data_IF_693681914960
#
_entry.id   IF_693681914960
#
_cell.length_a   1.000
_cell.length_b   1.000
_cell.length_c   1.000
_cell.angle_alpha   90.00
_cell.angle_beta   90.00
_cell.angle_gamma   90.00
#
_symmetry.space_group_name_H-M   'P 1'
#
loop_
_entity.id
_entity.type
_entity.pdbx_description
1 polymer ?
#
# COMPACT_ATOMS: atom_id res chain seq x y z
N UNK A 1 -81.81 -28.37 3.54
CA UNK A 1 -81.09 -27.55 5.17
C UNK A 1 -79.45 -28.06 5.00
N UNK A 2 -78.50 -27.16 4.63
CA UNK A 2 -77.55 -26.94 4.31
C UNK A 2 -76.78 -26.77 5.68
N UNK A 3 -76.18 -27.46 6.29
CA UNK A 3 -75.18 -27.18 7.78
C UNK A 3 -73.68 -26.29 6.84
N UNK A 4 -73.42 -24.57 6.74
CA UNK A 4 -72.40 -24.40 6.38
C UNK A 4 -71.17 -24.72 7.58
N UNK A 5 -70.49 -25.59 7.70
CA UNK A 5 -69.41 -25.59 9.09
C UNK A 5 -68.26 -24.27 9.10
N UNK A 6 -68.80 -23.70 9.93
CA UNK A 6 -67.35 -22.34 10.05
C UNK A 6 -66.31 -22.77 10.56
N UNK A 7 -65.20 -22.80 9.62
CA UNK A 7 -63.79 -22.95 9.63
C UNK A 7 -62.85 -21.60 9.84
N UNK A 8 -63.16 -21.03 11.38
CA UNK A 8 -62.14 -20.02 11.56
C UNK A 8 -61.14 -20.39 12.58
N UNK A 9 -60.95 -21.14 13.16
CA UNK A 9 -60.52 -21.60 13.97
C UNK A 9 -59.08 -21.41 13.75
N UNK A 10 -58.13 -21.53 12.84
CA UNK A 10 -56.53 -20.98 12.27
C UNK A 10 -56.16 -19.51 12.67
N UNK A 11 -57.15 -18.22 12.18
CA UNK A 11 -56.65 -17.22 12.56
C UNK A 11 -56.49 -16.97 13.98
N UNK A 12 -57.31 -16.84 14.75
CA UNK A 12 -57.32 -17.10 16.17
C UNK A 12 -55.59 -16.75 16.94
N UNK A 13 -55.39 -18.18 16.06
CA UNK A 13 -53.86 -19.22 16.81
C UNK A 13 -52.80 -17.90 16.69
N UNK A 14 -52.73 -17.60 15.00
CA UNK A 14 -51.90 -16.77 14.70
C UNK A 14 -51.42 -16.16 14.85
N UNK A 15 -52.81 -14.80 15.62
CA UNK A 15 -52.96 -13.69 15.96
C UNK A 15 -52.45 -13.67 17.67
N UNK A 16 -52.81 -14.74 18.55
CA UNK A 16 -52.29 -14.66 19.44
C UNK A 16 -50.71 -15.01 19.86
N UNK A 17 -50.15 -16.05 18.93
CA UNK A 17 -48.50 -16.13 18.77
C UNK A 17 -47.50 -14.65 18.62
N UNK A 18 -48.40 -13.72 17.25
CA UNK A 18 -47.82 -12.51 17.31
C UNK A 18 -48.03 -11.81 18.45
N UNK A 19 -49.01 -11.65 18.88
CA UNK A 19 -49.61 -10.90 20.04
C UNK A 19 -48.62 -11.62 21.41
N UNK A 20 -47.58 -12.70 21.76
CA UNK A 20 -47.18 -13.19 22.73
C UNK A 20 -45.57 -12.70 21.96
N UNK A 21 -45.16 -13.09 20.88
CA UNK A 21 -44.22 -12.46 20.34
C UNK A 21 -43.64 -11.24 20.47
N UNK A 22 -44.95 -10.28 20.19
CA UNK A 22 -44.59 -8.80 20.59
C UNK A 22 -44.74 -8.48 22.05
N UNK A 23 -44.96 -9.23 22.83
CA UNK A 23 -44.88 -8.52 24.47
C UNK A 23 -43.39 -9.01 24.86
N UNK A 24 -43.26 -10.75 24.34
CA UNK A 24 -42.39 -10.91 25.09
C UNK A 24 -41.12 -9.91 24.74
N UNK A 25 -40.71 -9.73 23.32
CA UNK A 25 -39.35 -8.55 22.92
C UNK A 25 -39.38 -7.38 23.57
N UNK A 26 -40.96 -6.50 23.73
CA UNK A 26 -40.89 -5.51 24.69
C UNK A 26 -41.03 -5.80 25.94
N UNK A 27 -40.76 -6.37 26.39
CA UNK A 27 -40.25 -6.70 28.45
C UNK A 27 -38.81 -6.68 28.42
N UNK A 28 -38.41 -7.46 27.52
CA UNK A 28 -36.89 -7.63 27.60
C UNK A 28 -35.74 -6.81 27.29
N UNK A 29 -36.14 -5.65 27.36
CA UNK A 29 -35.76 -4.45 26.70
C UNK A 29 -35.14 -3.54 28.05
N UNK A 30 -36.51 -3.47 28.38
CA UNK A 30 -36.43 -3.14 30.38
C UNK A 30 -36.34 -3.85 31.35
N UNK A 31 -36.13 -5.00 31.72
CA UNK A 31 -35.29 -5.64 32.90
C UNK A 31 -33.88 -5.66 32.06
N UNK A 32 -33.29 -5.94 31.33
CA UNK A 32 -31.86 -5.32 31.01
C UNK A 32 -31.77 -3.67 31.65
N UNK A 33 -31.35 -3.78 32.95
CA UNK A 33 -30.81 -2.81 33.23
C UNK A 33 -29.34 -2.48 32.69
N UNK A 34 -29.77 -2.34 31.04
CA UNK A 34 -27.79 -1.96 30.53
C UNK A 34 -28.27 -0.32 30.75
N UNK A 35 -27.69 0.31 32.01
CA UNK A 35 -26.88 1.02 32.26
C UNK A 35 -26.12 1.66 30.39
N UNK A 36 -26.83 2.92 29.71
CA UNK A 36 -26.68 3.42 28.87
C UNK A 36 -24.69 4.03 29.10
N UNK A 37 -24.16 3.12 29.47
CA UNK A 37 -22.34 3.47 30.00
C UNK A 37 -22.15 3.57 29.03
N UNK A 38 -21.17 4.31 28.28
CA UNK A 38 -19.62 4.73 27.78
C UNK A 38 -19.25 4.53 27.23
N UNK A 39 -19.58 2.94 26.70
CA UNK A 39 -19.26 2.00 25.75
C UNK A 39 -19.60 2.75 24.14
N UNK A 40 -20.18 3.11 23.60
CA UNK A 40 -20.58 3.24 22.47
C UNK A 40 -19.60 4.22 22.51
N UNK A 41 -18.93 5.60 23.02
CA UNK A 41 -17.75 6.48 22.52
C UNK A 41 -16.61 5.76 22.82
N UNK A 42 -16.65 4.88 23.30
CA UNK A 42 -15.17 4.24 23.13
C UNK A 42 -14.83 3.33 22.15
N UNK A 43 -16.18 3.18 21.83
CA UNK A 43 -16.20 2.15 20.37
C UNK A 43 -15.97 2.85 18.94
N UNK A 44 -16.49 4.00 19.27
CA UNK A 44 -16.38 5.07 17.93
C UNK A 44 -14.83 5.18 17.89
N UNK A 45 -14.22 5.54 18.98
CA UNK A 45 -13.21 6.39 19.34
C UNK A 45 -11.96 5.21 18.93
N UNK A 46 -12.17 4.18 19.25
CA UNK A 46 -11.18 2.89 18.76
C UNK A 46 -11.65 2.78 16.81
N UNK A 47 -12.45 2.99 16.79
CA UNK A 47 -12.94 2.57 15.25
C UNK A 47 -12.29 3.61 14.77
N UNK A 48 -12.57 5.03 14.97
CA UNK A 48 -12.15 5.86 14.26
C UNK A 48 -10.20 5.91 13.89
N UNK A 49 -9.34 5.58 14.96
CA UNK A 49 -8.38 5.11 15.00
C UNK A 49 -7.61 4.39 14.19
N UNK A 50 -8.58 3.15 13.96
CA UNK A 50 -8.10 2.08 13.38
C UNK A 50 -8.01 2.42 11.97
N UNK A 51 -9.51 3.29 11.60
CA UNK A 51 -9.85 3.64 10.25
C UNK A 51 -8.96 4.63 9.88
N UNK A 52 -8.08 5.39 10.42
CA UNK A 52 -6.82 6.16 10.23
C UNK A 52 -5.63 5.81 9.70
N UNK A 53 -5.74 4.66 10.66
CA UNK A 53 -4.00 3.35 10.78
C UNK A 53 -4.51 2.91 9.25
N UNK A 54 -5.64 2.36 8.88
CA UNK A 54 -5.87 1.29 7.48
C UNK A 54 -5.88 2.93 6.69
N UNK A 55 -6.19 4.03 6.43
CA UNK A 55 -6.07 4.66 5.24
C UNK A 55 -4.94 5.15 5.80
N UNK A 56 -3.74 5.37 6.17
CA UNK A 56 -2.33 5.55 6.05
C UNK A 56 -1.69 4.12 5.63
N UNK A 57 -1.94 2.87 6.16
CA UNK A 57 -1.42 2.21 5.56
C UNK A 57 -1.36 1.63 3.90
N UNK A 58 -2.78 1.91 3.75
CA UNK A 58 -3.65 2.06 2.36
C UNK A 58 -2.32 2.89 1.52
N UNK A 59 -2.52 4.31 1.87
CA UNK A 59 -1.71 5.01 1.13
C UNK A 59 -0.39 5.19 0.82
N UNK A 60 -0.01 4.60 1.80
CA UNK A 60 1.49 4.26 1.53
C UNK A 60 2.31 3.42 0.73
N UNK A 61 1.30 1.83 0.86
CA UNK A 61 1.22 1.35 0.03
C UNK A 61 1.03 1.14 -1.75
N UNK A 62 -0.12 2.28 -1.50
CA UNK A 62 -0.67 2.51 -3.40
C UNK A 62 0.07 3.82 -3.73
N UNK A 63 1.51 4.18 -3.03
CA UNK A 63 1.85 5.89 -3.03
C UNK A 63 2.19 5.72 -4.65
N UNK A 64 2.84 4.77 -5.32
CA UNK A 64 3.22 4.81 -6.44
C UNK A 64 2.75 5.07 -7.97
N UNK A 65 1.03 4.32 -7.41
CA UNK A 65 0.17 4.48 -8.40
C UNK A 65 -0.37 6.11 -8.45
N UNK A 66 -0.35 6.52 -7.14
CA UNK A 66 -1.13 8.11 -6.99
C UNK A 66 0.26 9.41 -7.93
N UNK A 67 1.14 9.04 -8.22
CA UNK A 67 2.05 10.16 -7.56
C UNK A 67 3.24 9.39 -8.98
N UNK A 68 2.97 8.19 -9.76
CA UNK A 68 4.27 8.01 -10.64
C UNK A 68 5.71 7.14 -10.28
N UNK A 69 6.56 7.35 -11.85
CA UNK A 69 7.62 7.12 -11.44
C UNK A 69 8.26 7.78 -10.68
N UNK A 70 8.49 9.62 -10.47
CA UNK A 70 9.19 10.02 -10.03
C UNK A 70 9.12 10.31 -8.96
N UNK A 71 8.17 9.98 -8.37
CA UNK A 71 7.13 9.88 -6.66
C UNK A 71 8.52 9.47 -5.60
N UNK A 72 7.51 9.51 -4.38
CA UNK A 72 8.62 8.80 -3.36
C UNK A 72 8.61 7.16 -3.40
N UNK A 73 7.55 6.53 -4.05
CA UNK A 73 7.45 5.16 -3.90
C UNK A 73 6.75 4.47 -2.63
N UNK A 74 6.56 3.29 -2.82
CA UNK A 74 5.79 2.60 -1.56
C UNK A 74 6.55 2.61 0.05
N UNK A 75 5.56 3.03 0.99
CA UNK A 75 6.25 3.11 2.34
C UNK A 75 6.32 4.30 3.01
N UNK A 76 5.57 5.44 1.92
CA UNK A 76 5.63 7.02 2.35
C UNK A 76 4.61 6.92 3.11
N UNK A 77 4.66 8.03 4.01
CA UNK A 77 3.53 8.54 4.81
C UNK A 77 3.50 9.95 5.03
N UNK A 78 2.04 10.63 4.44
CA UNK A 78 2.20 12.21 4.59
C UNK A 78 2.43 13.04 5.36
N UNK A 79 3.03 14.34 5.05
CA UNK A 79 2.99 15.39 6.14
C UNK A 79 2.04 15.70 7.40
N UNK A 80 2.14 15.67 8.63
CA UNK A 80 1.41 16.55 9.30
C UNK A 80 0.41 17.56 8.75
N UNK A 81 -0.47 17.86 9.06
CA UNK A 81 -1.35 18.94 8.78
C UNK A 81 -1.04 20.46 10.06
N UNK A 82 -0.03 21.39 9.74
CA UNK A 82 0.29 21.97 10.54
C UNK A 82 -0.41 23.56 10.64
N UNK A 83 -1.29 23.97 9.90
CA UNK A 83 -1.58 24.65 9.50
C UNK A 83 -3.40 24.86 10.42
N UNK A 84 -3.62 23.82 11.54
CA UNK A 84 -5.23 24.06 12.27
C UNK A 84 -4.42 24.40 13.35
N UNK A 85 -5.51 26.02 12.83
CA UNK A 85 -5.98 26.22 14.25
C UNK A 85 -6.78 26.44 15.34
N UNK A 86 -6.58 25.53 16.21
CA UNK A 86 -7.36 25.36 17.20
C UNK A 86 -8.65 26.57 17.87
N UNK A 87 -9.79 26.19 17.56
CA UNK A 87 -10.96 27.11 17.61
C UNK A 87 -11.40 28.42 16.65
N UNK A 88 -10.48 28.17 15.74
CA UNK A 88 -11.21 29.20 14.21
C UNK A 88 -12.62 28.34 13.82
N UNK A 89 -13.68 29.14 12.97
CA UNK A 89 -14.60 28.56 12.41
C UNK A 89 -14.07 27.46 11.57
N UNK A 90 -14.72 26.47 11.71
CA UNK A 90 -14.41 25.43 11.05
C UNK A 90 -14.95 25.79 9.18
N UNK A 91 -15.63 26.78 8.91
CA UNK A 91 -15.40 27.13 7.61
C UNK A 91 -13.87 27.75 6.73
N UNK A 92 -13.54 28.01 7.62
CA UNK A 92 -11.85 28.79 7.40
C UNK A 92 -10.97 27.83 7.34
N UNK A 93 -11.46 26.60 8.20
CA UNK A 93 -10.80 25.44 7.60
C UNK A 93 -10.34 24.42 6.84
N UNK A 94 -11.65 24.47 5.70
CA UNK A 94 -12.50 23.40 4.52
C UNK A 94 -11.17 23.27 3.79
N UNK A 95 -10.12 24.19 3.41
CA UNK A 95 -9.13 24.70 2.11
C UNK A 95 -7.89 23.94 3.11
N UNK A 96 -7.73 23.77 4.24
CA UNK A 96 -6.11 23.81 4.65
C UNK A 96 -6.10 22.43 5.50
N UNK A 97 -6.95 21.46 5.13
CA UNK A 97 -7.04 19.88 5.87
C UNK A 97 -6.25 19.06 5.17
N UNK A 98 -4.89 19.67 4.50
CA UNK A 98 -3.65 18.62 3.82
C UNK A 98 -2.49 18.66 4.37
N UNK A 99 -1.68 17.49 4.14
CA UNK A 99 -0.37 17.73 4.30
C UNK A 99 0.33 18.88 4.31
N UNK A 100 0.96 19.19 5.45
CA UNK A 100 1.80 20.83 5.19
C UNK A 100 3.56 20.53 4.89
N UNK A 101 3.96 20.12 3.11
CA UNK A 101 5.32 20.08 3.33
C UNK A 101 5.89 21.73 3.11
N UNK A 102 7.55 21.69 2.81
CA UNK A 102 8.27 20.54 3.79
C UNK A 102 7.94 19.97 5.05
N UNK A 103 7.92 18.75 5.47
CA UNK A 103 8.28 18.53 6.74
C UNK A 103 9.46 17.00 7.24
N UNK A 104 9.70 17.31 8.23
CA UNK A 104 10.61 16.16 8.43
C UNK A 104 12.83 16.69 8.71
N UNK A 105 12.48 18.33 8.89
CA UNK A 105 13.74 18.40 9.26
C UNK A 105 14.27 18.19 10.44
N UNK A 106 13.89 17.75 11.55
CA UNK A 106 14.17 16.68 12.44
C UNK A 106 13.76 15.18 12.65
N UNK A 107 13.63 14.50 13.59
CA UNK A 107 13.76 12.95 13.62
C UNK A 107 12.09 13.06 13.46
N UNK A 108 11.53 13.56 14.41
CA UNK A 108 9.87 13.44 14.01
C UNK A 108 9.40 14.43 13.54
N UNK A 109 8.24 14.55 12.30
CA UNK A 109 7.40 15.63 12.24
C UNK A 109 5.88 15.60 13.40
N UNK A 110 5.30 16.68 13.91
CA UNK A 110 3.88 16.70 14.56
C UNK A 110 3.04 17.73 14.19
N UNK A 111 1.79 17.20 13.99
CA UNK A 111 0.70 18.37 14.05
C UNK A 111 -0.47 17.02 13.54
N UNK A 112 -1.49 17.58 13.24
CA UNK A 112 -2.86 16.75 12.93
C UNK A 112 -2.63 16.09 11.94
N UNK A 113 -3.50 14.83 11.85
CA UNK A 113 -3.72 14.30 10.68
C UNK A 113 -4.13 14.55 9.79
N UNK A 114 -3.51 14.40 8.36
CA UNK A 114 -4.24 14.96 7.37
C UNK A 114 -5.36 15.07 6.90
N UNK A 115 -6.76 15.45 6.46
CA UNK A 115 -8.17 14.74 6.46
C UNK A 115 -7.74 13.96 4.86
N UNK A 116 -7.34 14.94 4.43
CA UNK A 116 -6.91 13.97 2.55
C UNK A 116 -5.79 14.51 2.21
N UNK A 117 -5.36 13.60 1.13
CA UNK A 117 -4.47 14.47 0.21
C UNK A 117 -4.88 14.84 -0.83
N UNK A 118 -4.26 15.28 -1.92
CA UNK A 118 -4.51 15.70 -3.06
C UNK A 118 -3.77 14.70 -4.02
N UNK A 119 -4.60 13.98 -4.60
CA UNK A 119 -4.19 13.37 -5.95
C UNK A 119 -4.65 14.04 -7.36
N UNK A 120 -3.73 13.85 -8.45
CA UNK A 120 -4.08 14.06 -9.55
C UNK A 120 -5.66 14.82 -9.67
N UNK A 121 -6.39 13.45 -9.62
CA UNK A 121 -7.75 13.61 -10.02
C UNK A 121 -8.66 13.21 -8.83
N UNK A 122 -7.90 13.11 -7.86
CA UNK A 122 -8.75 11.97 -7.13
C UNK A 122 -8.55 12.82 -5.36
N UNK A 123 -9.47 12.78 -4.57
CA UNK A 123 -9.37 13.04 -2.92
C UNK A 123 -8.98 12.03 -2.35
N UNK A 124 -7.75 11.42 -1.80
CA UNK A 124 -7.95 10.46 -0.71
C UNK A 124 -7.98 10.74 0.79
N UNK A 125 -8.83 10.37 1.36
CA UNK A 125 -9.42 10.80 2.57
C UNK A 125 -8.70 9.59 3.72
N UNK A 126 -8.05 10.43 4.92
CA UNK A 126 -7.30 9.74 5.96
C UNK A 126 -8.73 9.04 6.97
N UNK A 127 -9.43 9.98 7.01
CA UNK A 127 -11.04 10.64 7.93
C UNK A 127 -11.51 11.28 7.44
N UNK A 128 -13.16 10.87 7.94
CA UNK A 128 -14.30 11.70 7.75
C UNK A 128 -14.69 12.78 8.61
N UNK A 129 -14.40 12.14 9.80
CA UNK A 129 -14.95 13.16 10.95
C UNK A 129 -14.89 14.84 10.92
N UNK A 130 -16.03 15.34 10.81
CA UNK A 130 -15.61 17.13 10.35
C UNK A 130 -15.32 18.11 11.78
N UNK A 131 -15.05 16.97 12.55
CA UNK A 131 -14.54 17.56 13.87
C UNK A 131 -13.49 16.83 14.63
N UNK A 132 -13.51 15.96 14.50
CA UNK A 132 -12.82 14.97 15.28
C UNK A 132 -11.36 14.99 14.68
N UNK A 133 -10.33 15.80 14.98
CA UNK A 133 -9.07 16.19 14.11
C UNK A 133 -8.17 15.14 15.56
N UNK A 134 -7.34 14.04 14.95
CA UNK A 134 -6.46 13.24 15.18
C UNK A 134 -4.88 14.20 15.35
N UNK A 135 -4.56 13.57 16.37
CA UNK A 135 -3.06 14.27 16.49
C UNK A 135 -2.10 13.33 15.82
N UNK A 136 -1.00 13.28 14.74
CA UNK A 136 -0.36 12.62 14.18
C UNK A 136 1.35 13.24 13.89
N UNK A 137 1.90 12.02 14.45
CA UNK A 137 3.44 12.09 14.48
C UNK A 137 3.92 11.24 13.75
N UNK A 138 5.16 11.49 12.98
CA UNK A 138 5.56 10.40 11.88
C UNK A 138 7.04 11.29 11.87
N UNK A 139 7.76 9.61 11.62
CA UNK A 139 9.31 9.79 11.86
C UNK A 139 9.66 10.66 10.21
N UNK A 140 10.91 11.25 10.26
CA UNK A 140 11.25 11.74 8.99
C UNK A 140 11.86 10.97 8.18
N UNK A 141 12.12 9.70 8.77
CA UNK A 141 12.42 8.29 7.55
C UNK A 141 11.45 7.94 6.67
N UNK A 142 10.22 7.88 7.18
CA UNK A 142 9.11 7.36 5.99
C UNK A 142 8.81 9.07 5.20
N UNK A 143 9.07 10.11 5.55
CA UNK A 143 8.39 11.42 4.93
C UNK A 143 9.64 11.44 3.66
N UNK A 144 8.68 11.77 2.72
CA UNK A 144 9.33 12.28 1.48
C UNK A 144 9.61 13.67 1.55
N UNK A 145 10.54 14.51 1.79
CA UNK A 145 11.00 15.82 1.52
C UNK A 145 12.35 15.84 1.42
N UNK A 146 12.86 16.53 0.32
CA UNK A 146 12.43 16.74 -1.33
C UNK A 146 13.08 15.63 -1.98
N UNK A 147 13.24 15.75 -3.59
CA UNK A 147 12.90 14.92 -4.45
C UNK A 147 14.65 14.58 -4.41
N UNK A 148 14.90 13.66 -4.44
CA UNK A 148 16.36 12.91 -4.59
C UNK A 148 16.98 12.41 -3.00
N UNK A 149 16.00 12.42 -2.25
CA UNK A 149 16.27 11.13 -0.88
C UNK A 149 15.67 10.31 -0.90
N UNK A 150 16.43 9.53 -0.67
CA UNK A 150 16.02 7.77 -0.55
C UNK A 150 15.64 7.39 0.58
N UNK A 151 14.08 7.23 0.52
CA UNK A 151 13.04 7.14 1.75
C UNK A 151 12.91 5.58 1.79
N UNK A 152 12.84 5.53 2.75
CA UNK A 152 12.81 3.86 3.84
C UNK A 152 14.07 3.23 3.69
N UNK A 153 15.11 3.70 3.46
CA UNK A 153 16.09 2.33 3.12
C UNK A 153 16.46 1.99 4.39
N UNK A 154 16.19 2.05 5.73
CA UNK A 154 16.64 1.34 6.80
C UNK A 154 15.63 0.61 7.28
N UNK A 155 14.42 0.86 6.70
CA UNK A 155 12.70 0.12 7.05
C UNK A 155 13.03 -0.74 6.03
N UNK A 156 13.61 -0.70 5.35
CA UNK A 156 13.16 -2.00 4.05
C UNK A 156 14.66 -2.79 4.21
N UNK A 157 15.89 -2.24 4.88
CA UNK A 157 16.86 -2.95 5.24
C UNK A 157 16.52 -3.61 6.71
N UNK A 158 15.42 -3.67 7.52
CA UNK A 158 15.47 -4.17 8.29
C UNK A 158 16.18 -3.54 10.14
N UNK A 159 16.99 -2.14 9.32
CA UNK A 159 18.23 -1.53 10.12
C UNK A 159 17.46 -1.53 11.44
N UNK A 160 17.65 -1.58 12.90
CA UNK A 160 17.57 -0.57 13.80
C UNK A 160 17.16 0.66 13.63
N UNK A 161 15.60 1.15 13.77
CA UNK A 161 15.52 2.66 13.99
C UNK A 161 15.49 3.14 15.42
N UNK A 162 15.61 3.62 16.00
CA UNK A 162 15.85 4.77 17.27
C UNK A 162 14.34 4.89 17.42
N UNK A 163 13.61 4.69 16.71
CA UNK A 163 11.88 4.49 16.93
C UNK A 163 11.15 3.18 16.78
N UNK A 164 10.68 2.07 17.31
CA UNK A 164 10.05 0.64 16.39
C UNK A 164 8.96 1.49 15.94
N UNK A 165 8.48 2.78 16.11
CA UNK A 165 7.04 3.02 15.33
C UNK A 165 7.75 4.17 14.11
N UNK A 166 6.90 4.35 13.51
CA UNK A 166 6.97 5.70 11.84
C UNK A 166 6.41 6.12 11.90
N UNK A 167 4.95 6.05 12.39
CA UNK A 167 4.01 7.19 12.92
C UNK A 167 2.94 6.52 13.84
N UNK A 168 2.29 7.37 14.31
CA UNK A 168 1.14 7.83 15.77
C UNK A 168 0.11 8.23 15.19
N UNK A 169 -1.11 7.57 15.78
CA UNK A 169 -2.20 8.99 15.76
C UNK A 169 -2.86 8.87 16.64
N UNK A 170 -3.19 9.73 17.37
CA UNK A 170 -3.80 9.40 18.75
C UNK A 170 -5.06 11.04 18.92
N UNK A 171 -5.91 10.42 19.52
CA UNK A 171 -7.31 10.83 19.75
C UNK A 171 -6.68 12.18 21.19
N UNK A 172 -6.76 13.44 20.80
CA UNK A 172 -6.87 14.81 21.06
C UNK A 172 -7.66 14.45 23.09
N UNK A 173 -7.03 15.46 24.35
CA UNK A 173 -8.11 14.56 24.93
C UNK A 173 -9.32 15.67 24.84
N UNK A 174 -10.16 14.91 25.08
CA UNK A 174 -11.17 15.34 25.34
C UNK A 174 -11.69 16.44 26.78
N UNK A 175 -11.37 17.90 26.66
CA UNK A 175 -11.76 18.81 27.70
C UNK A 175 -12.54 18.45 28.97
N UNK A 176 -13.27 17.67 28.70
CA UNK A 176 -14.35 17.65 29.05
C UNK A 176 -14.33 16.89 30.51
N UNK A 177 -14.04 17.26 31.66
CA UNK A 177 -13.55 17.04 33.28
C UNK A 177 -12.43 16.05 33.83
N UNK A 178 -13.05 16.34 35.14
CA UNK A 178 -11.71 16.10 35.95
C UNK A 178 -11.11 14.77 36.44
N UNK A 179 -12.16 14.13 35.20
CA UNK A 179 -11.01 12.61 34.77
C UNK A 179 -10.15 12.20 33.94
N UNK A 180 -8.73 12.05 34.38
CA UNK A 180 -8.17 11.56 33.13
C UNK A 180 -8.16 10.47 32.50
N UNK A 181 -8.77 10.61 31.52
CA UNK A 181 -9.16 9.53 30.88
C UNK A 181 -7.69 9.10 30.01
N UNK A 182 -7.69 7.74 29.87
CA UNK A 182 -6.37 7.03 29.14
C UNK A 182 -6.32 7.66 27.83
N UNK A 183 -5.36 7.77 26.72
CA UNK A 183 -5.34 8.21 25.89
C UNK A 183 -5.53 7.14 25.02
N UNK A 184 -6.03 7.27 23.69
CA UNK A 184 -6.30 6.25 23.06
C UNK A 184 -5.65 6.38 21.82
N UNK A 185 -4.12 5.64 21.39
CA UNK A 185 -3.31 5.97 20.27
C UNK A 185 -3.04 4.60 19.33
N UNK A 186 -3.07 4.60 18.35
CA UNK A 186 -2.33 3.97 17.65
C UNK A 186 -1.22 3.94 16.54
N UNK A 187 -0.31 2.54 16.74
CA UNK A 187 0.80 2.71 16.21
C UNK A 187 1.00 2.51 14.53
N UNK A 188 1.69 3.01 13.81
CA UNK A 188 2.21 2.71 12.50
C UNK A 188 3.38 2.05 12.84
N UNK A 189 4.01 0.87 13.13
CA UNK A 189 4.96 0.06 13.02
C UNK A 189 5.69 -0.67 11.51
N UNK A 190 6.96 -0.77 11.31
CA UNK A 190 7.54 -1.19 10.26
C UNK A 190 6.61 -2.89 9.93
N UNK A 191 6.36 -3.43 10.91
CA UNK A 191 5.65 -4.88 10.87
C UNK A 191 4.62 -4.58 10.29
N UNK A 192 3.55 -3.09 10.57
CA UNK A 192 2.28 -3.24 9.95
C UNK A 192 2.47 -2.40 8.71
N UNK A 193 3.59 -1.91 8.02
CA UNK A 193 3.50 -1.05 6.99
C UNK A 193 4.25 -2.23 5.66
N UNK A 194 5.14 -2.95 5.93
CA UNK A 194 5.67 -3.66 4.63
C UNK A 194 5.29 -4.61 4.24
N UNK A 195 4.58 -5.33 4.93
CA UNK A 195 3.17 -6.07 4.16
C UNK A 195 2.44 -5.59 2.92
N UNK A 196 1.84 -4.29 3.00
CA UNK A 196 1.45 -3.90 1.69
C UNK A 196 1.98 -3.12 0.63
N UNK A 197 3.29 -2.60 1.64
CA UNK A 197 4.53 -1.76 0.53
C UNK A 197 4.95 -3.35 -0.41
N UNK A 198 5.17 -4.17 0.41
CA UNK A 198 5.79 -5.64 -0.34
C UNK A 198 5.13 -5.98 -1.78
N UNK A 199 3.36 -6.13 -1.23
CA UNK A 199 2.61 -6.47 -2.35
C UNK A 199 2.38 -5.57 -3.12
N UNK A 200 2.67 -4.38 -3.09
CA UNK A 200 2.43 -3.58 -3.87
C UNK A 200 3.84 -2.82 -4.85
N UNK A 201 4.98 -2.88 -4.58
CA UNK A 201 6.32 -3.68 -5.62
C UNK A 201 6.03 -4.67 -6.20
N UNK A 202 5.80 -5.54 -5.17
CA UNK A 202 5.53 -6.88 -6.38
C UNK A 202 4.54 -6.94 -7.75
N UNK A 203 3.24 -6.24 -6.93
CA UNK A 203 2.30 -6.33 -8.12
C UNK A 203 2.61 -5.36 -9.22
N UNK A 204 3.47 -3.97 -9.00
CA UNK A 204 4.10 -2.92 -10.31
C UNK A 204 5.09 -3.98 -10.97
N UNK A 205 6.09 -4.82 -10.08
CA UNK A 205 7.67 -5.37 -10.98
C UNK A 205 6.72 -6.88 -11.63
N UNK A 206 5.71 -7.48 -11.64
CA UNK A 206 4.87 -8.52 -12.08
C UNK A 206 4.75 -7.76 -13.32
N UNK A 207 3.77 -6.20 -13.40
CA UNK A 207 3.35 -6.04 -14.36
C UNK A 207 4.12 -5.29 -15.23
N UNK A 208 5.14 -4.87 -14.69
CA UNK A 208 6.32 -3.92 -15.33
C UNK A 208 6.90 -5.24 -16.20
N UNK A 209 7.27 -6.40 -15.55
CA UNK A 209 7.92 -7.87 -16.39
C UNK A 209 6.78 -7.83 -17.39
N UNK A 210 5.92 -8.13 -17.80
CA UNK A 210 4.95 -8.60 -18.65
C UNK A 210 4.29 -7.48 -19.59
N UNK A 211 4.16 -6.27 -18.82
CA UNK A 211 4.52 -5.08 -19.78
C UNK A 211 5.35 -5.25 -20.81
N UNK A 212 7.15 -5.10 -20.52
CA UNK A 212 7.40 -5.27 -21.29
C UNK A 212 8.02 -7.07 -21.94
N UNK A 213 7.70 -7.85 -22.12
CA UNK A 213 7.74 -9.30 -22.39
C UNK A 213 6.56 -8.83 -23.25
N UNK A 214 5.70 -8.12 -23.57
CA UNK A 214 4.67 -8.10 -24.33
C UNK A 214 4.97 -7.31 -25.41
N UNK A 215 5.70 -5.80 -25.44
CA UNK A 215 6.20 -4.63 -26.20
C UNK A 215 7.57 -5.40 -26.98
N UNK A 216 8.18 -5.64 -26.05
CA UNK A 216 9.38 -6.30 -26.45
C UNK A 216 9.52 -8.04 -26.81
N UNK A 217 9.85 -8.17 -27.86
CA UNK A 217 9.90 -9.87 -28.04
C UNK A 217 11.31 -10.06 -27.84
N UNK A 218 11.58 -9.83 -26.34
CA UNK A 218 12.77 -10.04 -26.00
C UNK A 218 12.70 -12.17 -25.73
N UNK A 219 13.67 -12.29 -26.24
CA UNK A 219 13.49 -14.28 -26.22
C UNK A 219 13.63 -14.40 -24.22
N UNK A 220 13.13 -15.47 -23.75
CA UNK A 220 12.98 -15.56 -22.26
C UNK A 220 14.74 -15.70 -22.20
N UNK A 221 14.98 -15.38 -21.10
CA UNK A 221 16.34 -15.83 -20.63
C UNK A 221 16.89 -17.28 -21.06
N UNK A 222 17.89 -17.73 -21.26
CA UNK A 222 18.42 -19.22 -21.54
C UNK A 222 18.57 -19.77 -20.26
N UNK A 223 18.37 -20.79 -19.86
CA UNK A 223 18.69 -22.18 -18.46
C UNK A 223 20.03 -21.25 -17.92
N UNK A 224 20.81 -20.92 -18.88
CA UNK A 224 22.32 -20.58 -18.21
C UNK A 224 22.22 -19.17 -17.51
N UNK A 225 21.60 -18.07 -18.23
CA UNK A 225 21.27 -16.79 -17.69
C UNK A 225 20.50 -16.95 -16.54
N UNK A 226 19.32 -18.03 -16.28
CA UNK A 226 18.98 -18.35 -15.15
C UNK A 226 19.58 -18.65 -13.76
N UNK A 227 20.69 -19.46 -14.22
CA UNK A 227 21.37 -20.21 -13.28
C UNK A 227 22.58 -18.79 -12.58
N UNK A 228 22.92 -18.04 -13.37
CA UNK A 228 23.71 -16.66 -12.89
C UNK A 228 22.95 -16.12 -11.83
N UNK A 229 21.40 -16.00 -12.10
CA UNK A 229 20.71 -15.06 -11.04
C UNK A 229 20.80 -14.22 -12.40
N UNK A 230 18.98 -13.59 -12.58
CA UNK A 230 18.66 -12.31 -13.42
C UNK A 230 18.97 -11.44 -12.39
N UNK A 231 19.41 -10.14 -13.36
CA UNK A 231 19.41 -8.59 -12.43
C UNK A 231 17.54 -8.42 -12.85
N UNK A 232 16.98 -7.69 -11.77
CA UNK A 232 15.77 -7.20 -11.95
C UNK A 232 15.75 -6.08 -13.03
N UNK A 233 16.50 -5.32 -13.04
CA UNK A 233 16.68 -3.79 -13.58
C UNK A 233 17.12 -4.48 -15.04
N UNK A 234 17.87 -5.44 -15.26
CA UNK A 234 17.75 -5.78 -16.92
C UNK A 234 16.28 -6.31 -17.69
N UNK A 235 15.69 -6.64 -16.37
CA UNK A 235 13.91 -7.16 -17.27
C UNK A 235 13.26 -6.24 -17.57
N UNK A 236 13.15 -4.92 -17.10
CA UNK A 236 12.18 -4.01 -16.95
C UNK A 236 12.86 -2.49 -17.17
N UNK A 237 14.38 -2.28 -17.42
CA UNK A 237 14.80 -0.95 -18.05
C UNK A 237 14.60 -1.06 -19.20
N UNK A 238 14.38 0.06 -19.73
CA UNK A 238 14.55 -0.13 -21.56
C UNK A 238 15.45 1.38 -21.95
N UNK A 239 16.08 0.86 -23.06
CA UNK A 239 17.04 1.53 -23.87
C UNK A 239 16.23 2.85 -24.47
N UNK A 240 16.67 4.12 -24.70
CA UNK A 240 15.73 5.23 -25.44
C UNK A 240 16.47 4.64 -26.65
N UNK A 241 16.23 3.81 -27.85
CA UNK A 241 16.75 4.13 -28.53
C UNK A 241 16.83 5.29 -29.81
N UNK A 242 17.47 5.98 -29.53
CA UNK A 242 17.63 7.15 -30.30
C UNK A 242 17.32 7.08 -31.66
N UNK A 243 16.19 7.04 -32.25
CA UNK A 243 15.53 7.22 -33.75
C UNK A 243 16.38 7.97 -34.16
N UNK A 244 17.51 7.83 -34.70
CA UNK A 244 18.17 9.06 -35.48
C UNK A 244 17.67 9.04 -36.54
N UNK A 245 16.81 10.53 -36.94
CA UNK A 245 16.09 10.73 -37.69
C UNK A 245 16.93 10.70 -39.11
N UNK A 246 17.69 9.50 -39.84
CA UNK A 246 17.97 9.40 -40.51
C UNK A 246 17.29 9.58 -41.68
N UNK A 247 17.49 10.53 -42.66
CA UNK A 247 16.04 11.29 -43.76
C UNK A 247 15.90 9.58 -44.64
N UNK A 248 14.76 9.60 -44.83
CA UNK A 248 14.38 7.83 -45.61
C UNK A 248 14.18 7.88 -46.99
N UNK A 249 15.79 7.81 -47.21
CA UNK A 249 15.73 7.13 -48.64
C UNK A 249 15.16 5.87 -48.83
N UNK A 250 14.31 5.75 -49.92
CA UNK A 250 13.59 4.74 -50.59
C UNK A 250 13.48 3.44 -50.45
N UNK A 251 12.37 3.00 -50.21
CA UNK A 251 11.78 1.32 -50.62
C UNK A 251 12.04 0.51 -49.83
N UNK A 252 11.43 0.89 -48.34
CA UNK A 252 11.03 -0.96 -47.57
C UNK A 252 10.01 -1.50 -47.61
N UNK A 253 10.00 -2.72 -47.96
CA UNK A 253 8.99 -3.68 -47.76
C UNK A 253 8.22 -4.02 -46.56
N UNK A 254 6.61 -3.84 -46.80
CA UNK A 254 6.22 -4.26 -45.44
C UNK A 254 5.97 -5.50 -45.05
N UNK A 255 6.80 -6.19 -44.34
CA UNK A 255 7.05 -7.20 -43.93
C UNK A 255 7.36 -7.04 -42.49
N UNK A 256 6.95 -7.27 -41.24
CA UNK A 256 7.71 -7.69 -40.39
C UNK A 256 7.91 -6.48 -39.53
N UNK A 257 7.23 -6.22 -38.17
CA UNK A 257 7.54 -5.00 -37.41
C UNK A 257 9.02 -5.54 -36.89
N UNK A 258 9.62 -5.01 -36.42
CA UNK A 258 11.32 -5.41 -36.27
C UNK A 258 10.79 -5.52 -34.59
N UNK A 259 11.11 -6.86 -33.91
CA UNK A 259 11.71 -6.63 -32.22
C UNK A 259 12.83 -5.97 -32.21
N UNK A 260 12.38 -4.90 -31.40
CA UNK A 260 13.57 -4.44 -30.42
C UNK A 260 14.63 -5.10 -30.26
N UNK A 261 15.89 -4.74 -30.89
CA UNK A 261 17.35 -5.31 -30.48
C UNK A 261 17.61 -5.42 -29.65
N UNK A 262 18.31 -5.84 -28.38
CA UNK A 262 18.55 -5.95 -27.10
C UNK A 262 20.10 -5.78 -27.40
N UNK A 263 20.24 -4.15 -27.13
CA UNK A 263 21.81 -3.45 -27.31
C UNK A 263 22.77 -3.94 -25.81
N UNK A 264 23.78 -4.59 -26.00
CA UNK A 264 24.59 -4.93 -25.35
C UNK A 264 24.96 -4.30 -23.87
N UNK A 265 25.33 -5.03 -23.10
CA UNK A 265 25.22 -3.98 -21.55
C UNK A 265 26.56 -3.04 -21.64
N UNK A 266 27.71 -2.75 -22.50
CA UNK A 266 28.82 -2.12 -22.21
C UNK A 266 28.54 -0.50 -22.37
N UNK A 267 27.91 0.19 -22.44
CA UNK A 267 27.91 1.64 -22.73
C UNK A 267 27.28 2.51 -21.80
N UNK A 268 27.63 3.60 -21.48
CA UNK A 268 27.69 3.94 -20.26
C UNK A 268 25.94 4.28 -19.71
N UNK A 269 26.11 4.64 -18.38
CA UNK A 269 24.37 4.11 -18.30
C UNK A 269 23.62 5.76 -18.59
N UNK A 270 24.05 6.46 -18.99
CA UNK A 270 23.56 7.42 -19.69
C UNK A 270 22.24 7.02 -20.81
N UNK A 271 20.87 7.38 -20.17
CA UNK A 271 19.79 7.10 -21.36
C UNK A 271 19.00 6.07 -21.09
N UNK A 272 19.41 5.18 -20.01
CA UNK A 272 18.16 4.26 -19.35
C UNK A 272 17.18 4.95 -18.46
N UNK A 273 15.80 4.59 -19.21
CA UNK A 273 14.94 4.90 -18.75
C UNK A 273 13.84 3.91 -18.36
N UNK A 274 13.13 3.65 -17.01
CA UNK A 274 12.07 3.22 -16.77
C UNK A 274 10.60 4.10 -16.45
N UNK A 275 9.75 3.66 -17.83
CA UNK A 275 8.63 4.30 -17.46
C UNK A 275 8.52 5.74 -17.82
N UNK A 276 9.52 6.38 -18.24
CA UNK A 276 9.89 7.49 -19.32
C UNK A 276 10.43 8.62 -18.46
N UNK A 277 11.46 7.98 -17.18
CA UNK A 277 12.01 8.25 -16.40
C UNK A 277 13.59 7.95 -15.99
N UNK A 278 14.22 8.73 -15.76
CA UNK A 278 15.56 8.22 -15.65
C UNK A 278 15.73 7.51 -14.42
N UNK A 279 16.79 6.48 -14.77
CA UNK A 279 16.47 5.07 -14.00
C UNK A 279 17.43 5.50 -12.53
N UNK A 280 17.76 6.80 -12.07
CA UNK A 280 18.11 6.88 -10.89
C UNK A 280 17.16 8.18 -9.77
N UNK A 281 16.42 8.61 -11.01
CA UNK A 281 15.13 9.50 -10.79
C UNK A 281 13.86 8.36 -10.06
N UNK A 282 13.89 7.00 -10.76
CA UNK A 282 12.40 6.11 -10.80
C UNK A 282 12.80 5.53 -9.25
N UNK A 283 11.55 5.88 -8.60
CA UNK A 283 11.58 5.27 -7.19
C UNK A 283 11.94 4.42 -6.90
N UNK A 284 11.70 2.83 -7.55
CA UNK A 284 12.45 1.48 -7.25
C UNK A 284 13.62 1.57 -7.41
N UNK A 285 14.54 2.17 -8.33
CA UNK A 285 16.21 2.29 -8.73
C UNK A 285 16.58 3.36 -7.46
N UNK A 286 15.91 4.19 -7.01
CA UNK A 286 16.74 5.31 -6.01
C UNK A 286 16.02 4.37 -4.71
N UNK A 287 15.03 3.56 -4.19
CA UNK A 287 14.72 3.47 -3.11
C UNK A 287 15.16 1.75 -3.22
N UNK A 288 16.28 1.71 -3.73
CA UNK A 288 17.16 0.03 -4.14
C UNK A 288 16.21 -1.39 -3.83
N UNK A 289 14.92 -0.88 -4.42
CA UNK A 289 14.15 -2.62 -4.04
C UNK A 289 14.11 -3.28 -5.52
N UNK A 290 15.32 -3.14 -6.42
CA UNK A 290 15.87 -4.30 -6.79
C UNK A 290 16.37 -5.03 -6.45
N UNK A 291 17.25 -4.45 -5.56
CA UNK A 291 18.29 -5.43 -4.38
C UNK A 291 17.63 -6.38 -3.35
N UNK A 292 16.25 -6.04 -3.52
CA UNK A 292 15.30 -6.74 -2.61
C UNK A 292 14.40 -7.93 -3.41
N UNK A 293 14.84 -7.97 -4.58
CA UNK A 293 14.04 -8.88 -5.47
C UNK A 293 15.06 -10.35 -5.83
N UNK A 294 14.76 -11.25 -5.61
CA UNK A 294 14.87 -12.51 -5.86
C UNK A 294 14.16 -13.38 -6.92
N UNK A 295 14.48 -13.23 -8.34
CA UNK A 295 13.99 -14.26 -9.26
C UNK A 295 14.50 -15.91 -9.44
N UNK A 296 13.56 -16.60 -9.29
CA UNK A 296 13.91 -17.93 -9.82
C UNK A 296 13.05 -18.06 -10.50
N UNK A 297 13.18 -19.62 -11.43
CA UNK A 297 12.71 -20.30 -12.31
C UNK A 297 12.08 -21.94 -11.61
N UNK A 298 11.13 -22.31 -11.66
CA UNK A 298 10.61 -23.26 -11.35
C UNK A 298 11.38 -24.83 -12.50
N UNK A 299 11.45 -25.43 -12.02
CA UNK A 299 12.26 -26.66 -13.07
C UNK A 299 11.22 -26.49 -14.38
N UNK A 300 9.80 -26.75 -14.62
CA UNK A 300 9.44 -26.69 -15.98
C UNK A 300 9.81 -25.76 -16.32
N UNK A 301 10.01 -24.21 -16.09
CA UNK A 301 9.95 -22.88 -17.10
C UNK A 301 11.69 -23.30 -17.41
N UNK A 302 12.84 -23.97 -16.92
CA UNK A 302 14.15 -24.42 -17.17
C UNK A 302 14.01 -24.96 -18.34
N UNK A 303 13.46 -25.99 -18.50
CA UNK A 303 13.40 -26.62 -19.33
C UNK A 303 13.09 -25.76 -21.11
N UNK A 304 13.25 -26.80 -22.06
CA UNK A 304 12.78 -25.80 -23.69
C UNK A 304 11.47 -26.54 -23.86
N UNK A 305 10.82 -27.12 -23.15
CA UNK A 305 9.43 -26.96 -23.03
C UNK A 305 8.19 -25.71 -23.19
N UNK A 306 7.61 -25.56 -24.27
CA UNK A 306 6.81 -24.14 -24.55
C UNK A 306 5.59 -24.41 -24.26
N UNK A 307 5.99 -24.02 -22.71
CA UNK A 307 4.96 -23.53 -21.88
C UNK A 307 5.15 -22.00 -21.71
N UNK A 308 4.08 -21.35 -21.36
CA UNK A 308 3.69 -19.96 -21.33
C UNK A 308 4.07 -19.74 -19.23
N UNK A 309 5.52 -19.51 -19.68
CA UNK A 309 6.16 -19.11 -18.12
C UNK A 309 5.49 -17.55 -17.44
N UNK A 310 4.86 -17.82 -16.45
CA UNK A 310 4.26 -16.63 -16.19
C UNK A 310 5.17 -16.26 -14.81
N UNK A 311 5.79 -15.23 -14.75
CA UNK A 311 6.45 -14.59 -13.69
C UNK A 311 5.22 -14.40 -12.10
N UNK A 312 5.50 -15.27 -11.15
CA UNK A 312 4.66 -15.12 -9.71
C UNK A 312 5.11 -14.85 -8.73
N UNK A 313 4.76 -13.92 -7.57
CA UNK A 313 5.22 -13.89 -6.08
C UNK A 313 5.28 -15.29 -5.58
N UNK A 314 6.78 -15.76 -5.11
CA UNK A 314 6.85 -17.01 -4.16
C UNK A 314 6.22 -16.59 -2.76
N UNK A 315 4.95 -16.82 -2.25
CA UNK A 315 4.70 -16.07 -0.80
C UNK A 315 4.76 -17.20 -0.18
N UNK A 316 5.49 -18.97 -0.63
CA UNK A 316 5.48 -19.51 0.46
C UNK A 316 7.15 -19.31 1.07
N UNK A 317 8.10 -18.61 0.25
CA UNK A 317 9.28 -17.99 0.75
C UNK A 317 9.23 -16.80 1.34
N UNK A 318 8.35 -16.07 1.23
CA UNK A 318 8.43 -14.57 1.49
C UNK A 318 8.38 -13.97 3.09
N UNK A 319 8.13 -15.91 3.59
CA UNK A 319 7.64 -15.21 5.01
C UNK A 319 9.02 -16.38 6.05
N UNK A 320 9.31 -17.27 5.10
CA UNK A 320 10.10 -18.02 5.86
C UNK A 320 11.69 -18.37 5.59
N UNK A 321 12.33 -17.50 5.41
CA UNK A 321 13.87 -17.12 5.87
C UNK A 321 14.27 -16.06 6.76
N UNK A 322 14.07 -16.56 8.02
CA UNK A 322 14.45 -16.67 9.40
C UNK A 322 15.40 -17.35 9.28
N UNK A 323 16.34 -16.71 8.87
CA UNK A 323 18.01 -17.49 9.02
C UNK A 323 18.26 -17.93 10.26
N UNK A 324 18.06 -19.32 10.57
CA UNK A 324 18.23 -20.27 11.23
C UNK A 324 19.68 -20.51 12.00
N UNK A 325 20.83 -19.19 12.13
CA UNK A 325 21.67 -18.84 12.82
C UNK A 325 21.32 -18.72 14.41
N UNK A 326 21.85 -20.42 14.83
CA UNK A 326 20.92 -20.43 16.40
C UNK A 326 22.23 -19.51 17.23
N UNK A 327 23.01 -18.74 16.99
CA UNK A 327 24.12 -17.82 18.07
C UNK A 327 24.76 -16.88 17.79
N UNK A 328 23.56 -15.96 16.45
CA UNK A 328 24.27 -14.23 16.70
C UNK A 328 23.56 -13.55 15.90
N UNK A 329 22.82 -12.80 16.20
CA UNK A 329 22.16 -11.50 16.11
C UNK A 329 21.86 -11.49 14.08
N UNK A 330 21.04 -12.44 13.69
CA UNK A 330 20.75 -12.85 12.71
C UNK A 330 19.81 -12.08 11.97
N UNK A 331 20.24 -10.59 11.12
CA UNK A 331 19.35 -10.08 10.69
C UNK A 331 18.74 -11.06 9.30
N UNK A 332 17.78 -11.00 9.44
CA UNK A 332 16.49 -12.04 9.00
C UNK A 332 16.87 -10.59 7.56
N UNK A 333 17.06 -11.12 6.68
CA UNK A 333 17.26 -10.71 5.05
C UNK A 333 16.13 -10.61 4.26
N UNK A 334 14.58 -9.92 4.37
CA UNK A 334 13.59 -9.66 3.69
C UNK A 334 13.87 -9.64 2.45
N UNK A 335 13.58 -10.67 1.83
CA UNK A 335 13.70 -10.42 0.11
C UNK A 335 12.44 -10.60 -0.03
N UNK A 336 12.27 -10.28 -1.28
CA UNK A 336 10.98 -10.37 -2.63
C UNK A 336 11.27 -11.64 -3.22
N UNK A 337 10.99 -12.94 -3.09
CA UNK A 337 11.05 -13.96 -4.28
C UNK A 337 10.29 -14.05 -5.24
N UNK A 338 10.28 -14.25 -6.15
CA UNK A 338 9.87 -14.26 -7.34
C UNK A 338 9.93 -15.46 -8.08
N UNK A 339 8.63 -16.41 -8.67
CA UNK A 339 9.33 -17.86 -9.31
C UNK A 339 8.59 -17.47 -10.82
N UNK A 340 9.23 -18.39 -11.66
CA UNK A 340 8.84 -18.44 -13.15
C UNK A 340 8.14 -19.85 -12.90
N UNK A 341 6.18 -19.60 -12.75
CA UNK A 341 6.00 -20.56 -12.74
C UNK A 341 5.09 -21.05 -14.17
N UNK A 342 5.29 -22.55 -14.83
CA UNK A 342 3.99 -22.61 -15.97
C UNK A 342 2.83 -22.65 -15.20
N UNK A 343 1.78 -21.73 -15.97
CA UNK A 343 0.07 -21.30 -15.52
C UNK A 343 -0.39 -22.48 -16.25
#
# INVERSE_FOLDING_TARGET
MVSVRSQQSGFAILLMVFVLLGVGLTGLGQVSGLHRVSGSAFTTDQYALQAARQSLLSYAALYPFHYGARGAGPGHLPCPDTDFVRGAPWEQSSGRDGPNPPCGSGSVANGQLPRHVNLGAHRYLFHIEPFQRLEYSVSSGVINNPVNRIVNDQIIRGEPTASPFLAWVRQPPVEQGPSKKAFSKIAITRRSLLPGVKRSVSAWFVWQVNHHAANVCLPLPSPSEWAQGLDPLSLIATRETVVTNQPASESVSEESEPCLERLPPDSSEEGWELEGVPLDSHWFVRNRWYERIVISASEPCRGEVLGICNLVLDEDRADFEQSGDSLGTGKSDERLHFIWRVI
#
